data_IF_173292442793
#
_entry.id   IF_173292442793
#
_cell.length_a   1.000
_cell.length_b   1.000
_cell.length_c   1.000
_cell.angle_alpha   90.00
_cell.angle_beta   90.00
_cell.angle_gamma   90.00
#
_symmetry.space_group_name_H-M   'P 1'
#
loop_
_entity.id
_entity.type
_entity.pdbx_description
1 polymer ?
#
# COMPACT_ATOMS: atom_id res chain seq x y z
N UNK A 1 -18.65 7.06 -46.59
CA UNK A 1 -16.71 6.42 -47.01
C UNK A 1 -16.64 5.59 -45.71
N UNK A 2 -17.38 4.02 -45.27
CA UNK A 2 -17.25 3.24 -44.24
C UNK A 2 -15.64 2.68 -44.30
N UNK A 3 -14.80 2.96 -43.26
CA UNK A 3 -13.91 2.71 -43.05
C UNK A 3 -14.00 1.07 -42.47
N UNK A 4 -13.12 0.19 -43.36
CA UNK A 4 -13.36 -1.13 -42.45
C UNK A 4 -12.09 -1.39 -42.20
N UNK A 5 -12.17 -1.10 -40.99
CA UNK A 5 -10.95 -1.86 -39.48
C UNK A 5 -10.29 -3.08 -40.18
N UNK A 6 -9.37 -3.23 -39.99
CA UNK A 6 -9.12 -4.41 -40.08
C UNK A 6 -8.91 -5.35 -38.66
N UNK A 7 -9.63 -6.56 -39.22
CA UNK A 7 -10.52 -7.79 -37.99
C UNK A 7 -9.19 -7.78 -37.35
N UNK A 8 -8.27 -7.63 -36.95
CA UNK A 8 -6.70 -8.06 -36.04
C UNK A 8 -6.52 -7.07 -35.31
N UNK A 9 -7.14 -5.85 -35.38
CA UNK A 9 -6.70 -4.80 -34.54
C UNK A 9 -6.88 -5.47 -32.71
N UNK A 10 -6.09 -5.15 -31.95
CA UNK A 10 -6.47 -5.61 -30.23
C UNK A 10 -7.56 -4.77 -30.32
N UNK A 11 -9.03 -5.36 -30.18
CA UNK A 11 -9.83 -4.45 -29.17
C UNK A 11 -9.35 -4.10 -28.04
N UNK A 12 -9.82 -2.95 -27.50
CA UNK A 12 -9.26 -2.40 -26.18
C UNK A 12 -10.47 -2.98 -25.29
N UNK A 13 -10.34 -3.81 -24.36
CA UNK A 13 -10.91 -4.59 -23.62
C UNK A 13 -11.73 -5.99 -23.69
N UNK A 14 -11.06 -6.88 -24.97
CA UNK A 14 -11.52 -7.62 -25.31
C UNK A 14 -10.06 -8.89 -25.31
N UNK A 15 -10.64 -9.96 -24.56
CA UNK A 15 -9.37 -11.17 -24.16
C UNK A 15 -8.96 -11.26 -26.13
N UNK A 16 -7.58 -11.10 -25.63
CA UNK A 16 -6.49 -11.50 -27.23
C UNK A 16 -6.99 -12.57 -27.83
N UNK A 17 -7.35 -12.41 -29.42
CA UNK A 17 -7.33 -13.45 -30.15
C UNK A 17 -6.27 -13.92 -30.55
N UNK A 18 -5.83 -15.60 -31.14
CA UNK A 18 -4.77 -15.99 -31.59
C UNK A 18 -4.57 -17.49 -30.86
N UNK A 19 -3.62 -17.67 -31.21
CA UNK A 19 -3.10 -19.38 -31.03
C UNK A 19 -2.13 -18.96 -29.60
N UNK A 20 -2.20 -19.77 -28.62
CA UNK A 20 -1.51 -20.42 -27.44
C UNK A 20 -0.06 -20.66 -27.55
N UNK A 21 0.86 -19.73 -27.97
CA UNK A 21 2.01 -20.12 -27.62
C UNK A 21 2.65 -20.92 -26.66
N UNK A 22 2.40 -20.70 -25.30
CA UNK A 22 2.53 -21.62 -24.17
C UNK A 22 1.62 -20.82 -22.96
N UNK A 23 1.91 -21.95 -21.73
CA UNK A 23 1.09 -21.47 -20.37
C UNK A 23 2.81 -21.71 -19.16
N UNK A 24 2.89 -20.97 -19.10
CA UNK A 24 3.89 -20.05 -17.68
C UNK A 24 3.11 -20.47 -16.04
N UNK A 25 4.11 -20.33 -15.43
CA UNK A 25 3.56 -20.84 -13.79
C UNK A 25 4.29 -19.20 -13.72
N UNK A 26 4.88 -18.37 -14.01
CA UNK A 26 5.65 -17.30 -13.54
C UNK A 26 6.02 -16.51 -15.19
N UNK A 27 5.67 -15.03 -14.21
CA UNK A 27 5.61 -13.98 -15.16
C UNK A 27 7.32 -13.98 -16.02
N UNK A 28 8.19 -14.50 -15.37
CA UNK A 28 9.71 -14.14 -15.22
C UNK A 28 9.90 -15.21 -16.52
N UNK A 29 9.02 -16.59 -16.38
CA UNK A 29 9.56 -17.42 -17.26
C UNK A 29 8.24 -17.15 -18.83
N UNK A 30 7.37 -16.98 -18.88
CA UNK A 30 6.78 -16.42 -19.26
C UNK A 30 7.97 -15.32 -20.56
N UNK A 31 8.51 -14.28 -19.81
CA UNK A 31 9.25 -13.09 -20.46
C UNK A 31 10.68 -13.82 -21.02
N UNK A 32 11.55 -14.56 -20.60
CA UNK A 32 12.60 -15.36 -21.14
C UNK A 32 11.84 -15.65 -22.07
N UNK A 33 10.98 -16.47 -23.04
CA UNK A 33 10.41 -17.35 -23.99
C UNK A 33 10.14 -15.58 -25.07
N UNK A 34 9.19 -14.56 -24.62
CA UNK A 34 9.20 -13.16 -25.30
C UNK A 34 10.67 -12.30 -25.71
N UNK A 35 11.66 -12.98 -24.73
CA UNK A 35 12.90 -12.50 -24.95
C UNK A 35 13.82 -13.31 -25.85
N UNK A 36 13.40 -14.46 -25.81
CA UNK A 36 14.42 -15.34 -27.08
C UNK A 36 13.35 -14.96 -28.76
N UNK A 37 12.08 -14.70 -28.98
CA UNK A 37 11.10 -14.84 -29.94
C UNK A 37 11.66 -13.32 -30.12
N UNK A 38 11.82 -12.55 -29.75
CA UNK A 38 12.32 -10.95 -29.69
C UNK A 38 13.64 -10.74 -30.37
N UNK A 39 14.59 -12.28 -30.39
CA UNK A 39 16.06 -12.02 -30.27
C UNK A 39 15.98 -12.77 -31.69
N UNK A 40 15.06 -12.90 -32.48
CA UNK A 40 14.70 -13.51 -33.73
C UNK A 40 14.36 -12.03 -35.34
N UNK A 41 15.00 -11.95 -35.33
CA UNK A 41 15.03 -10.71 -36.56
C UNK A 41 13.51 -11.19 -37.72
N UNK A 42 12.98 -11.86 -37.89
CA UNK A 42 11.97 -12.17 -38.22
C UNK A 42 10.59 -12.30 -37.57
N UNK A 43 10.84 -11.73 -35.89
CA UNK A 43 9.46 -12.12 -35.46
C UNK A 43 9.28 -10.78 -34.64
N UNK A 44 7.92 -10.28 -35.23
CA UNK A 44 6.89 -9.36 -34.67
C UNK A 44 6.25 -9.21 -33.40
N UNK A 45 7.05 -8.89 -32.32
CA UNK A 45 6.57 -8.86 -30.79
C UNK A 45 5.43 -8.26 -30.75
N UNK A 46 5.33 -7.32 -31.38
CA UNK A 46 4.12 -6.57 -31.28
C UNK A 46 2.46 -7.46 -31.11
N UNK A 47 2.48 -8.52 -31.55
CA UNK A 47 1.42 -9.51 -31.84
C UNK A 47 1.27 -9.98 -30.32
N UNK A 48 2.30 -10.57 -29.87
CA UNK A 48 2.48 -11.23 -28.25
C UNK A 48 1.38 -10.45 -27.43
N UNK A 49 0.48 -11.26 -26.89
CA UNK A 49 0.50 -11.03 -25.15
C UNK A 49 0.32 -11.92 -24.26
N UNK A 50 0.46 -11.31 -23.48
CA UNK A 50 0.45 -11.92 -22.06
C UNK A 50 -0.80 -11.78 -21.36
N UNK A 51 -1.34 -13.33 -21.32
CA UNK A 51 -2.73 -13.32 -20.24
C UNK A 51 -2.14 -13.62 -19.32
N UNK A 52 -2.57 -13.06 -17.66
CA UNK A 52 -2.63 -13.49 -16.82
C UNK A 52 -3.80 -14.25 -16.18
N UNK A 53 -3.71 -16.01 -16.09
CA UNK A 53 -5.09 -16.42 -15.73
C UNK A 53 -4.66 -16.81 -14.02
N UNK A 54 -5.88 -16.43 -13.22
CA UNK A 54 -5.81 -17.12 -11.91
C UNK A 54 -5.16 -15.80 -11.22
N UNK A 55 -5.38 -14.76 -11.35
CA UNK A 55 -4.47 -13.54 -10.83
C UNK A 55 -4.87 -13.84 -8.96
N UNK A 56 -3.33 -14.25 -7.99
CA UNK A 56 -3.88 -14.27 -6.93
C UNK A 56 -3.26 -13.08 -6.22
N UNK A 57 -3.37 -12.61 -5.31
CA UNK A 57 -2.88 -11.32 -4.53
C UNK A 57 -2.73 -12.00 -3.54
N UNK A 58 -1.07 -12.21 -3.28
CA UNK A 58 -0.42 -12.49 -2.18
C UNK A 58 -0.34 -11.11 -1.31
N UNK A 59 -0.91 -11.08 -0.19
CA UNK A 59 -0.43 -10.63 0.92
C UNK A 59 0.51 -10.80 2.35
N UNK A 60 1.75 -10.33 1.84
CA UNK A 60 2.60 -10.99 3.27
C UNK A 60 2.55 -10.22 4.60
N UNK A 61 1.44 -11.25 5.41
CA UNK A 61 1.19 -10.53 6.95
C UNK A 61 2.10 -10.43 7.71
N UNK A 62 3.24 -9.43 7.30
CA UNK A 62 4.17 -9.38 8.69
C UNK A 62 4.26 -9.14 10.07
N UNK A 63 2.78 -8.69 10.53
CA UNK A 63 2.30 -8.85 11.67
C UNK A 63 1.07 -8.59 12.15
N UNK A 64 0.63 -9.58 13.13
CA UNK A 64 -0.74 -8.52 13.41
C UNK A 64 -1.16 -7.77 14.57
N UNK A 65 -1.96 -6.44 14.17
CA UNK A 65 -2.43 -5.31 15.03
C UNK A 65 -2.87 -5.84 16.13
N UNK A 66 -2.20 -5.57 17.03
CA UNK A 66 -2.59 -5.62 18.41
C UNK A 66 -2.99 -4.25 19.41
N UNK A 67 -3.89 -4.57 20.15
CA UNK A 67 -4.12 -3.45 21.40
C UNK A 67 -2.31 -2.74 21.88
N UNK A 68 -1.53 -3.68 22.20
CA UNK A 68 -0.28 -3.22 23.07
C UNK A 68 0.46 -2.24 21.48
N UNK A 69 0.33 -2.99 20.24
CA UNK A 69 0.65 -1.85 19.05
C UNK A 69 0.46 -0.88 18.93
N UNK A 70 -1.34 -0.85 18.64
CA UNK A 70 -1.98 0.21 18.61
C UNK A 70 -1.38 1.37 19.96
N UNK A 71 -2.11 0.72 21.15
CA UNK A 71 -1.48 2.15 22.34
C UNK A 71 -0.35 2.33 22.30
N UNK A 72 0.54 1.71 21.89
CA UNK A 72 2.37 2.74 21.64
C UNK A 72 2.51 2.78 20.63
N UNK A 73 1.85 3.08 19.50
CA UNK A 73 1.48 3.94 18.54
C UNK A 73 0.69 5.36 19.00
N UNK A 74 -0.47 5.13 19.59
CA UNK A 74 -0.97 6.24 19.80
C UNK A 74 -0.26 7.00 20.86
N UNK A 75 0.53 5.96 21.93
CA UNK A 75 1.26 7.36 23.20
C UNK A 75 2.34 7.74 22.29
N UNK A 76 2.83 7.37 21.36
CA UNK A 76 4.23 8.03 20.74
C UNK A 76 3.70 9.72 19.82
N UNK A 77 2.17 9.23 19.19
CA UNK A 77 1.62 10.45 18.73
C UNK A 77 1.16 11.44 19.78
N UNK A 78 0.78 10.87 21.03
CA UNK A 78 0.33 11.75 21.90
C UNK A 78 1.68 12.21 22.85
N UNK A 79 2.69 11.96 22.72
CA UNK A 79 3.76 12.28 23.64
C UNK A 79 4.15 13.25 22.68
N UNK A 80 4.08 13.30 21.41
CA UNK A 80 4.61 14.70 20.80
C UNK A 80 3.81 15.88 20.62
N UNK A 81 2.13 15.38 20.71
CA UNK A 81 1.34 16.54 20.69
C UNK A 81 1.37 16.75 22.34
N UNK A 82 1.79 16.25 23.08
CA UNK A 82 1.25 16.96 24.55
C UNK A 82 2.92 17.83 25.05
N UNK A 83 3.88 17.32 23.90
CA UNK A 83 5.26 17.62 24.25
C UNK A 83 4.96 19.38 24.07
N UNK A 84 4.27 19.09 22.63
CA UNK A 84 4.12 20.53 21.74
C UNK A 84 3.40 21.65 22.62
N UNK A 85 2.00 20.75 23.26
CA UNK A 85 0.78 21.57 23.85
C UNK A 85 1.74 22.28 25.25
N UNK A 86 2.56 21.33 25.72
CA UNK A 86 3.31 21.64 27.34
C UNK A 86 4.38 22.81 26.85
N UNK A 87 5.10 22.93 25.68
CA UNK A 87 6.01 23.67 25.30
C UNK A 87 5.25 24.99 25.33
N UNK A 88 4.48 25.05 24.52
CA UNK A 88 3.35 26.79 24.20
C UNK A 88 3.27 27.05 25.63
N UNK A 89 2.84 26.59 26.67
CA UNK A 89 2.87 26.49 27.97
C UNK A 89 3.50 26.97 28.65
N UNK A 90 4.92 26.26 28.64
CA UNK A 90 5.99 26.42 29.41
C UNK A 90 6.72 28.12 28.23
N UNK A 91 6.77 28.17 27.40
CA UNK A 91 7.43 29.53 26.96
C UNK A 91 6.41 30.78 26.89
N UNK A 92 4.93 30.34 27.20
CA UNK A 92 4.30 31.39 27.51
C UNK A 92 3.44 31.96 28.42
N UNK A 93 3.84 30.89 29.37
CA UNK A 93 3.57 31.20 30.93
C UNK A 93 4.89 31.42 31.70
N UNK A 94 5.02 32.26 32.69
CA UNK A 94 6.02 32.49 33.45
C UNK A 94 6.41 32.02 34.93
N UNK A 95 4.93 31.13 35.09
CA UNK A 95 5.11 30.06 36.16
C UNK A 95 5.01 28.72 35.59
N UNK A 96 5.34 28.07 34.91
CA UNK A 96 5.46 26.91 33.93
C UNK A 96 6.97 26.24 34.21
N UNK A 97 7.03 25.19 35.14
CA UNK A 97 7.92 24.29 35.59
C UNK A 97 8.13 23.19 34.17
N UNK A 98 9.12 22.25 34.62
CA UNK A 98 9.79 21.38 33.96
C UNK A 98 8.48 20.38 34.27
N UNK A 99 8.02 20.26 35.17
CA UNK A 99 6.87 19.14 35.39
C UNK A 99 5.62 19.34 34.69
N UNK A 100 5.07 20.64 34.71
CA UNK A 100 3.98 20.99 33.82
C UNK A 100 4.55 20.10 32.47
N UNK A 101 5.00 20.36 31.50
CA UNK A 101 5.79 19.84 30.51
C UNK A 101 5.62 18.57 30.41
N UNK A 102 6.09 17.57 31.25
CA UNK A 102 6.20 16.53 32.11
C UNK A 102 4.72 16.06 31.87
N UNK A 103 3.85 16.76 32.26
CA UNK A 103 2.20 16.31 32.86
C UNK A 103 1.98 16.49 31.15
N UNK A 104 2.12 17.48 30.28
CA UNK A 104 1.16 17.74 29.80
C UNK A 104 1.97 16.48 28.49
N UNK A 105 2.93 16.38 28.45
CA UNK A 105 3.92 14.88 27.93
C UNK A 105 2.52 13.58 27.69
N UNK A 106 2.33 13.32 29.46
CA UNK A 106 1.75 12.24 29.92
C UNK A 106 0.65 12.37 29.41
N UNK A 107 -0.09 13.56 29.56
CA UNK A 107 -1.60 13.54 29.46
C UNK A 107 -1.59 12.90 27.87
N UNK A 108 -1.10 14.13 27.03
CA UNK A 108 -1.78 13.47 25.78
C UNK A 108 -1.01 12.46 25.26
N UNK A 109 -0.22 11.58 25.40
CA UNK A 109 0.17 9.91 25.37
C UNK A 109 -1.13 9.10 26.00
N UNK A 110 -1.73 9.70 27.47
CA UNK A 110 -3.09 8.99 27.60
C UNK A 110 -4.29 9.04 26.68
N UNK A 111 -4.48 10.25 26.23
CA UNK A 111 -5.62 10.67 25.60
C UNK A 111 -5.18 10.10 24.29
N UNK A 112 -4.39 9.73 23.44
CA UNK A 112 -4.21 9.58 22.11
C UNK A 112 -4.17 7.71 22.14
N UNK A 113 -3.41 7.03 23.30
CA UNK A 113 -3.54 5.81 23.41
C UNK A 113 -5.22 5.51 23.68
N UNK A 114 -5.54 6.02 24.63
CA UNK A 114 -7.43 6.17 24.18
C UNK A 114 -8.09 5.79 23.03
N UNK A 115 -7.94 7.03 22.12
CA UNK A 115 -8.12 7.29 20.91
C UNK A 115 -7.90 6.48 19.97
N UNK A 116 -6.68 5.67 20.15
CA UNK A 116 -6.49 4.94 18.85
C UNK A 116 -6.61 3.24 19.32
N UNK A 117 -7.18 2.92 20.26
CA UNK A 117 -7.52 1.78 20.95
C UNK A 117 -8.79 1.45 20.83
N UNK A 118 -9.79 2.68 21.11
CA UNK A 118 -11.26 2.70 20.86
C UNK A 118 -11.24 2.76 19.00
N UNK A 119 -10.72 3.61 18.48
CA UNK A 119 -10.39 3.45 17.22
C UNK A 119 -9.91 2.21 16.43
N UNK A 120 -9.37 1.22 17.01
CA UNK A 120 -9.19 0.47 16.66
C UNK A 120 -10.00 -1.01 17.17
N UNK A 121 -11.00 -0.84 18.32
CA UNK A 121 -11.90 -1.52 18.78
C UNK A 121 -13.21 -1.24 18.10
N UNK A 122 -13.54 -0.17 17.66
CA UNK A 122 -14.56 -0.06 16.42
C UNK A 122 -14.40 -0.82 15.46
N UNK A 123 -13.19 -0.46 14.55
CA UNK A 123 -12.79 -1.54 13.31
C UNK A 123 -12.33 -2.69 13.27
N UNK A 124 -12.38 -3.02 14.48
CA UNK A 124 -12.30 -5.05 14.82
C UNK A 124 -13.46 -4.97 15.27
N UNK A 125 -14.33 -4.73 15.73
CA UNK A 125 -16.19 -5.30 15.65
C UNK A 125 -17.08 -5.00 14.47
#
# INVERSE_FOLDING_TARGET
>A
MSMNAPMNAPQPGGLPRGELLGRYRSYEDAQKVVDHLAADEGFDIKHLTIVGNDLRTVEHIRTRLSYPRVALAGASQGAMFGAFIGLLIFLFSPDASLIDLGLAVVLGMAIWTLVGVIGYAVRKG
#
